data_IF_662849829968
#
_entry.id   IF_662849829968
#
_cell.length_a   1.000
_cell.length_b   1.000
_cell.length_c   1.000
_cell.angle_alpha   90.00
_cell.angle_beta   90.00
_cell.angle_gamma   90.00
#
_symmetry.space_group_name_H-M   'P 1'
#
loop_
_entity.id
_entity.type
_entity.pdbx_description
1 polymer ?
#
# COMPACT_ATOMS: atom_id res chain seq x y z
N UNK A 1 -15.61 1.87 -9.13
CA UNK A 1 -14.82 2.90 -8.39
C UNK A 1 -13.77 2.93 -8.43
N UNK A 2 -13.24 4.18 -8.53
CA UNK A 2 -12.04 4.20 -9.22
C UNK A 2 -10.16 4.35 -8.29
N UNK A 3 -9.12 4.46 -8.79
CA UNK A 3 -7.90 4.19 -8.14
C UNK A 3 -8.20 5.72 -7.70
N UNK A 4 -6.98 5.75 -6.87
CA UNK A 4 -6.44 6.94 -6.13
C UNK A 4 -5.37 7.24 -6.14
N UNK A 5 -4.91 8.45 -6.06
CA UNK A 5 -3.48 8.78 -6.34
C UNK A 5 -3.39 9.92 -5.26
N UNK A 6 -2.45 10.03 -4.23
CA UNK A 6 -2.17 11.04 -3.35
C UNK A 6 -0.65 11.45 -3.45
N UNK A 7 -0.69 13.01 -3.55
CA UNK A 7 0.09 13.60 -4.07
C UNK A 7 0.70 14.40 -2.60
N UNK A 8 1.51 13.47 -1.38
CA UNK A 8 1.91 13.95 -0.81
C UNK A 8 1.47 12.47 0.52
N UNK A 9 1.70 12.85 2.00
CA UNK A 9 1.71 11.72 2.94
C UNK A 9 0.63 11.28 3.65
N UNK A 10 0.44 10.30 3.93
CA UNK A 10 -0.78 9.69 4.54
C UNK A 10 0.11 9.89 5.99
N UNK A 11 -0.64 10.54 6.47
CA UNK A 11 -0.47 11.00 7.95
C UNK A 11 -0.51 9.46 8.82
N UNK A 12 -0.07 9.52 10.09
CA UNK A 12 -0.66 8.14 10.88
C UNK A 12 -2.10 8.75 11.32
N UNK A 13 -3.46 8.06 11.65
CA UNK A 13 -4.57 8.52 11.95
C UNK A 13 -5.21 8.94 10.70
N UNK A 14 -4.57 9.03 9.21
CA UNK A 14 -5.02 9.30 8.28
C UNK A 14 -5.48 7.92 7.78
N UNK A 15 -6.32 7.45 6.34
CA UNK A 15 -6.98 6.37 6.06
C UNK A 15 -7.75 6.85 4.73
N UNK A 16 -6.86 5.93 3.37
CA UNK A 16 -7.33 5.68 2.52
C UNK A 16 -8.03 4.41 2.32
N UNK A 17 -9.32 4.81 1.04
CA UNK A 17 -9.98 3.52 0.64
C UNK A 17 -9.95 3.87 -0.97
N UNK A 18 -9.62 2.64 -1.55
CA UNK A 18 -10.20 2.82 -2.59
C UNK A 18 -10.97 1.66 -3.51
N UNK A 19 -11.62 1.62 -4.39
CA UNK A 19 -12.16 0.42 -5.26
C UNK A 19 -11.04 -0.60 -5.95
N UNK A 20 -10.02 0.81 -6.87
CA UNK A 20 -9.24 -0.32 -7.62
C UNK A 20 -7.86 0.04 -6.56
N UNK A 21 -6.61 0.86 -7.27
CA UNK A 21 -5.27 0.79 -6.96
C UNK A 21 -5.39 2.02 -5.94
N UNK A 22 -4.19 2.35 -5.41
CA UNK A 22 -3.76 3.33 -4.34
C UNK A 22 -2.36 3.41 -5.03
N UNK A 23 -2.33 4.94 -4.87
CA UNK A 23 -0.87 5.18 -5.49
C UNK A 23 -0.24 6.54 -4.24
N UNK A 24 0.57 6.61 -3.40
CA UNK A 24 0.98 7.23 -2.74
C UNK A 24 2.08 8.62 -2.64
N UNK A 25 2.22 9.71 -3.90
CA UNK A 25 3.66 9.76 -3.79
C UNK A 25 4.29 10.60 -2.76
N UNK A 26 4.28 9.77 -2.02
CA UNK A 26 5.25 10.40 -0.45
C UNK A 26 4.98 8.89 0.12
N UNK A 27 4.82 9.63 1.62
CA UNK A 27 5.00 8.40 2.49
C UNK A 27 3.89 7.89 2.92
N UNK A 28 3.65 6.82 3.10
CA UNK A 28 2.22 6.05 3.17
C UNK A 28 2.22 5.77 5.20
N UNK A 29 1.78 6.24 5.59
CA UNK A 29 1.97 5.85 7.07
C UNK A 29 0.54 6.03 8.05
N UNK A 30 -0.82 5.89 7.40
CA UNK A 30 -1.75 5.75 7.97
C UNK A 30 -2.09 4.64 7.47
N UNK A 31 -3.13 4.35 7.67
CA UNK A 31 -4.40 3.30 7.18
C UNK A 31 -4.66 2.83 5.79
N UNK A 32 -4.59 2.25 4.57
CA UNK A 32 -5.02 1.67 3.85
C UNK A 32 -5.70 0.48 3.05
N UNK A 33 -6.56 1.12 2.60
CA UNK A 33 -7.76 -0.25 1.46
C UNK A 33 -8.15 -0.38 0.22
N UNK A 34 -7.04 -0.73 -0.48
CA UNK A 34 -7.41 -1.04 -1.87
C UNK A 34 -8.06 -2.39 -1.97
N UNK A 35 -8.77 -2.02 -3.35
CA UNK A 35 -9.75 -2.73 -3.74
C UNK A 35 -10.94 -3.34 -2.56
N UNK A 36 -11.38 -2.14 -2.14
CA UNK A 36 -12.04 -2.23 -1.29
C UNK A 36 -13.60 -2.81 -1.74
N UNK A 37 -14.02 -2.89 -3.00
CA UNK A 37 -15.07 -3.65 -3.61
C UNK A 37 -14.86 -4.61 -3.41
N UNK A 38 -13.99 -5.48 -3.18
CA UNK A 38 -13.40 -6.93 -3.68
C UNK A 38 -12.10 -7.37 -4.69
N UNK A 39 -11.74 -6.29 -5.15
CA UNK A 39 -11.25 -6.33 -6.39
C UNK A 39 -9.45 -7.24 -5.67
N UNK A 40 -8.92 -8.32 -5.76
CA UNK A 40 -7.70 -8.94 -5.04
C UNK A 40 -6.63 -8.58 -5.97
N UNK A 41 -6.89 -7.76 -7.17
CA UNK A 41 -6.07 -7.75 -7.94
C UNK A 41 -5.61 -6.25 -8.36
N UNK A 42 -5.82 -5.93 -6.74
CA UNK A 42 -5.49 -4.25 -6.79
C UNK A 42 -4.09 -4.17 -6.30
N UNK A 43 -3.71 -2.57 -6.43
CA UNK A 43 -2.04 -2.83 -5.19
C UNK A 43 -2.03 -1.62 -4.85
N UNK A 44 -1.02 -1.19 -3.94
CA UNK A 44 -0.91 -0.30 -3.49
C UNK A 44 0.38 0.23 -2.99
N UNK A 45 1.06 1.50 -3.59
CA UNK A 45 2.43 1.80 -4.22
C UNK A 45 2.51 2.81 -3.02
N UNK A 46 4.00 3.55 -2.69
CA UNK A 46 4.16 4.23 -2.18
C UNK A 46 5.88 4.85 -2.41
N UNK A 47 6.25 5.92 -2.00
CA UNK A 47 7.84 5.67 -2.32
C UNK A 47 8.01 5.93 -1.01
N UNK A 48 7.42 5.81 0.58
CA UNK A 48 7.87 5.31 1.39
C UNK A 48 6.36 4.54 2.05
N UNK A 49 6.62 3.26 1.87
CA UNK A 49 5.62 2.13 2.23
C UNK A 49 5.55 1.86 3.45
N UNK A 50 4.95 2.45 4.80
CA UNK A 50 5.34 1.90 6.44
C UNK A 50 4.05 2.38 6.87
N UNK A 51 2.68 1.84 6.13
CA UNK A 51 1.05 1.64 6.83
C UNK A 51 0.97 1.07 7.90
N UNK A 52 0.34 1.72 8.81
CA UNK A 52 0.24 1.15 10.25
C UNK A 52 -0.95 -0.15 9.82
N UNK A 53 -2.05 0.20 8.82
CA UNK A 53 -2.64 -1.56 8.64
C UNK A 53 -2.43 -1.10 7.11
N UNK A 54 -2.24 -2.11 6.48
CA UNK A 54 -2.94 -2.52 4.98
C UNK A 54 -3.86 -3.35 4.56
N UNK A 55 -4.81 -3.44 3.78
CA UNK A 55 -5.84 -4.06 3.12
C UNK A 55 -5.84 -4.03 2.15
N UNK A 56 -6.20 -5.54 1.08
CA UNK A 56 -6.42 -5.76 -0.25
C UNK A 56 -7.27 -6.04 -0.15
N UNK A 57 -8.20 -5.85 -0.54
CA UNK A 57 -9.91 -6.76 -0.53
C UNK A 57 -10.11 -7.08 0.57
N UNK A 58 -9.92 -8.56 1.11
CA UNK A 58 -10.30 -9.24 1.56
C UNK A 58 -9.25 -9.35 2.88
N UNK A 59 -8.28 -9.02 2.50
CA UNK A 59 -7.23 -9.66 3.08
C UNK A 59 -6.42 -8.32 3.64
N UNK A 60 -5.70 -8.29 5.58
CA UNK A 60 -4.98 -7.40 5.48
C UNK A 60 -3.61 -7.75 6.25
N UNK A 61 -2.63 -6.77 6.43
CA UNK A 61 -1.78 -6.65 7.26
C UNK A 61 -1.38 -5.76 7.36
N UNK A 62 -0.63 -5.96 8.83
CA UNK A 62 -0.18 -5.23 10.00
C UNK A 62 1.15 -4.70 9.33
N UNK A 63 1.93 -3.24 9.51
CA UNK A 63 3.33 -2.86 9.39
C UNK A 63 4.01 -3.92 9.33
N UNK A 64 4.56 -4.47 7.97
CA UNK A 64 5.15 -5.94 7.57
C UNK A 64 6.48 -5.30 8.59
N UNK A 65 7.36 -6.30 8.84
CA UNK A 65 8.37 -6.00 9.53
C UNK A 65 9.73 -5.81 8.10
N UNK A 66 9.25 -6.50 7.24
CA UNK A 66 10.11 -6.14 5.96
C UNK A 66 10.49 -5.01 5.08
N UNK A 67 9.20 -4.53 5.50
CA UNK A 67 8.66 -3.56 4.98
C UNK A 67 9.80 -2.49 5.60
N UNK A 68 9.50 -2.30 7.31
CA UNK A 68 10.24 -1.47 8.29
C UNK A 68 11.77 -1.35 7.82
N UNK A 69 12.42 -2.20 7.85
CA UNK A 69 13.37 -2.28 7.42
C UNK A 69 14.17 -1.77 5.91
N UNK A 70 13.22 -1.68 5.08
CA UNK A 70 13.87 -1.39 3.64
C UNK A 70 13.31 -0.36 3.40
N UNK A 71 12.80 0.47 4.54
CA UNK A 71 12.31 1.89 4.26
C UNK A 71 13.70 2.54 4.67
N UNK A 72 14.60 2.07 5.01
CA UNK A 72 15.74 3.08 5.22
C UNK A 72 16.53 3.30 3.79
N UNK A 73 15.86 2.91 2.86
CA UNK A 73 16.51 2.95 1.67
C UNK A 73 15.86 3.85 0.65
N UNK A 74 14.80 4.00 1.26
CA UNK A 74 13.73 5.08 0.58
C UNK A 74 13.23 4.28 -0.80
N UNK A 75 13.30 3.40 -0.99
CA UNK A 75 12.90 3.45 -2.22
C UNK A 75 11.52 2.79 -2.56
N UNK A 76 10.35 3.50 -3.56
CA UNK A 76 9.62 3.06 -3.57
C UNK A 76 8.99 1.49 -3.90
N UNK A 77 7.97 0.91 -2.86
CA UNK A 77 7.32 -0.16 -2.92
C UNK A 77 5.82 -0.67 -3.28
N UNK A 78 5.59 -1.45 -3.50
CA UNK A 78 4.23 -2.32 -4.54
C UNK A 78 3.80 -3.07 -3.46
N UNK A 79 2.98 -2.88 -2.86
CA UNK A 79 2.14 -4.08 -1.94
C UNK A 79 1.17 -4.81 -3.07
N UNK A 80 0.96 -6.08 -2.86
CA UNK A 80 0.02 -6.34 -4.04
C UNK A 80 -0.06 -8.33 -3.19
N UNK A 81 -1.17 -8.80 -3.05
CA UNK A 81 -1.80 -10.22 -3.51
C UNK A 81 -1.07 -11.16 -4.25
N UNK A 82 -0.39 -11.83 -3.64
CA UNK A 82 0.25 -13.19 -4.10
C UNK A 82 0.08 -14.56 -3.52
N UNK A 83 -1.11 -15.30 -4.31
CA UNK A 83 -0.85 -16.89 -3.40
C UNK A 83 -1.60 -16.95 -2.00
N UNK A 84 -2.24 -15.41 -2.05
CA UNK A 84 -3.58 -15.55 -0.83
C UNK A 84 -2.90 -14.43 0.12
N UNK A 85 -1.84 -13.94 0.32
CA UNK A 85 -0.91 -13.24 1.02
C UNK A 85 -0.70 -11.89 0.50
N UNK A 86 0.03 -10.75 1.25
CA UNK A 86 -0.04 -9.70 0.88
C UNK A 86 1.31 -9.59 1.26
N UNK A 87 1.83 -9.44 -0.41
CA UNK A 87 3.03 -9.37 -0.33
C UNK A 87 3.69 -7.70 -0.64
N UNK A 88 4.76 -7.20 -0.20
CA UNK A 88 5.40 -5.86 -0.64
C UNK A 88 7.16 -6.61 -1.14
N UNK A 89 7.38 -5.73 -2.88
CA UNK A 89 7.91 -5.90 -3.32
C UNK A 89 8.65 -4.16 -3.12
N UNK A 90 9.72 -4.08 -3.70
CA UNK A 90 10.31 -3.06 -4.53
C UNK A 90 10.25 -2.60 -5.39
N UNK A 91 9.54 -1.78 -6.03
CA UNK A 91 8.60 -1.50 -7.21
C UNK A 91 10.09 -0.81 -8.27
N UNK A 92 10.45 -2.12 -9.21
CA UNK A 92 11.70 -1.96 -10.13
C UNK A 92 10.75 -1.69 -11.76
N UNK A 93 11.07 -1.21 -12.43
CA UNK A 93 10.38 -1.12 -13.33
C UNK A 93 10.46 -2.83 -14.26
N UNK A 94 9.26 -2.53 -15.16
CA UNK A 94 8.80 -3.75 -15.67
C UNK A 94 9.66 -4.34 -16.76
#
# INVERSE_FOLDING_TARGET
MGHVVIIGDVNPGGEVVAGGDVVVWGRLRGLVHAGATGNPEAWVCALQLAPMQLRIADLFSRAPDAASERKRHALPEVARIRDGKIVVEAWDEP
#
